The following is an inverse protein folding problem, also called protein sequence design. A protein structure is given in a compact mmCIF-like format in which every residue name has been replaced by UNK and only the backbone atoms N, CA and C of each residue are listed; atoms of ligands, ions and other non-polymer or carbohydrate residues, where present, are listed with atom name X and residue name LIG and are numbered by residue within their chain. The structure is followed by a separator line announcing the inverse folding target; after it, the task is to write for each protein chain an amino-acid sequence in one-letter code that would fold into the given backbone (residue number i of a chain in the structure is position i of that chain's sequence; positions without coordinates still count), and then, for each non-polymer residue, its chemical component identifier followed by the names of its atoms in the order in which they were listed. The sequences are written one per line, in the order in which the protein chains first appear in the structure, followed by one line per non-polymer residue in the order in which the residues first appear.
data_IF_839089382941
#
_entry.id   IF_839089382941
#
_cell.length_a   1.000
_cell.length_b   1.000
_cell.length_c   1.000
_cell.angle_alpha   90.00
_cell.angle_beta   90.00
_cell.angle_gamma   90.00
#
_symmetry.space_group_name_H-M   'P 1'
#
loop_
_entity.id
_entity.type
_entity.pdbx_description
1 polymer ?
#
# COMPACT_ATOMS: atom_id res chain seq x y z
N UNK A 1 -5.25 -2.81 -24.38
CA UNK A 1 -5.96 -2.78 -23.04
C UNK A 1 -7.44 -1.92 -24.19
N UNK A 2 -8.47 -2.41 -23.70
CA UNK A 2 -9.60 -2.42 -24.53
C UNK A 2 -10.19 -1.02 -24.16
N UNK A 3 -9.99 -0.81 -22.81
CA UNK A 3 -11.01 0.43 -21.65
C UNK A 3 -10.03 1.08 -21.06
N UNK A 4 -9.18 2.18 -22.05
CA UNK A 4 -8.43 2.86 -21.11
C UNK A 4 -8.90 3.46 -20.01
N UNK A 5 -9.95 4.21 -20.35
CA UNK A 5 -10.06 5.12 -18.79
C UNK A 5 -10.49 4.31 -18.05
N UNK A 6 -11.12 3.17 -17.92
CA UNK A 6 -11.47 2.36 -16.96
C UNK A 6 -10.05 1.64 -16.10
N UNK A 7 -9.28 2.05 -17.03
CA UNK A 7 -7.78 1.53 -16.68
C UNK A 7 -7.25 2.35 -15.84
N UNK A 8 -7.37 3.45 -15.88
CA UNK A 8 -6.70 4.93 -15.57
C UNK A 8 -7.30 4.76 -13.80
N UNK A 9 -8.77 5.07 -13.66
CA UNK A 9 -9.70 4.70 -12.78
C UNK A 9 -9.64 3.69 -11.78
N UNK A 10 -8.82 3.11 -12.22
CA UNK A 10 -9.02 1.51 -11.07
C UNK A 10 -7.37 1.64 -10.82
N UNK A 11 -6.38 1.97 -11.33
CA UNK A 11 -5.47 2.48 -11.44
C UNK A 11 -4.73 3.58 -10.26
N UNK A 12 -5.78 4.75 -10.58
CA UNK A 12 -5.52 5.90 -9.42
C UNK A 12 -6.58 5.47 -8.05
N UNK A 13 -7.51 4.49 -8.32
CA UNK A 13 -8.10 3.81 -7.46
C UNK A 13 -7.43 3.36 -6.28
N UNK A 14 -6.84 2.66 -6.68
CA UNK A 14 -5.74 1.31 -6.00
C UNK A 14 -4.59 2.34 -5.06
N UNK A 15 -4.18 3.74 -6.05
CA UNK A 15 -3.04 4.55 -5.75
C UNK A 15 -3.17 5.09 -4.24
N UNK A 16 -4.80 5.59 -4.54
CA UNK A 16 -5.55 6.38 -3.92
C UNK A 16 -5.51 5.48 -2.37
N UNK A 17 -6.26 4.44 -2.61
CA UNK A 17 -6.28 3.42 -1.24
C UNK A 17 -5.08 3.08 -0.43
N UNK A 18 -4.45 2.89 -1.43
CA UNK A 18 -2.62 2.95 -0.73
C UNK A 18 -2.04 4.19 0.18
N UNK A 19 -2.66 4.93 -0.25
CA UNK A 19 -2.03 6.28 0.47
C UNK A 19 -3.03 6.19 1.59
N UNK A 20 -4.36 6.37 1.76
CA UNK A 20 -5.51 6.68 2.52
C UNK A 20 -4.61 5.57 3.77
N UNK A 21 -4.73 4.33 3.46
CA UNK A 21 -4.41 3.09 4.27
C UNK A 21 -2.92 3.51 4.88
N UNK A 22 -1.84 4.31 4.41
CA UNK A 22 -0.98 4.74 4.85
C UNK A 22 -1.06 5.77 5.85
N UNK A 23 -1.82 6.73 5.02
CA UNK A 23 -1.86 7.86 6.09
C UNK A 23 -2.61 7.78 7.78
N UNK A 24 -3.84 7.05 7.13
CA UNK A 24 -4.71 6.81 8.54
C UNK A 24 -3.83 5.80 9.37
N UNK A 25 -2.73 5.26 9.54
CA UNK A 25 -2.01 4.40 9.77
C UNK A 25 -1.04 5.78 10.25
N UNK A 26 -1.05 7.06 10.28
CA UNK A 26 -0.30 8.10 11.19
C UNK A 26 -1.22 8.38 12.02
N UNK A 27 -2.09 8.33 12.11
CA UNK A 27 -3.48 8.43 13.08
C UNK A 27 -3.13 7.69 14.30
N UNK A 28 -2.69 6.32 13.76
CA UNK A 28 -3.24 5.20 14.75
C UNK A 28 -1.93 5.49 15.58
N UNK A 29 -0.71 6.24 15.49
CA UNK A 29 0.30 6.13 16.50
C UNK A 29 0.45 7.56 17.07
N UNK A 30 0.97 7.64 18.32
CA UNK A 30 0.85 8.91 19.15
C UNK A 30 2.19 9.86 18.82
N UNK A 31 3.10 8.77 17.89
CA UNK A 31 4.40 9.47 17.71
C UNK A 31 4.29 10.35 15.88
N UNK A 32 3.26 9.80 15.33
CA UNK A 32 3.23 9.74 13.80
C UNK A 32 1.84 10.58 13.83
N UNK A 33 0.96 10.95 14.80
CA UNK A 33 -0.66 11.36 14.45
C UNK A 33 -0.23 13.22 14.28
N UNK A 34 0.52 14.00 14.62
CA UNK A 34 1.02 15.40 14.55
C UNK A 34 1.25 15.33 13.02
N UNK A 35 1.84 14.81 12.56
CA UNK A 35 2.76 14.69 10.98
C UNK A 35 1.67 14.78 10.25
N UNK A 36 1.91 15.90 9.20
CA UNK A 36 0.83 16.93 8.50
C UNK A 36 0.59 15.69 7.33
N UNK A 37 -0.48 16.03 6.19
CA UNK A 37 -1.31 15.60 5.64
C UNK A 37 0.34 15.47 4.15
N UNK A 38 1.21 16.96 3.91
CA UNK A 38 1.86 16.97 3.54
C UNK A 38 2.82 16.11 3.54
N UNK A 39 3.50 15.95 4.72
CA UNK A 39 4.61 14.90 5.55
C UNK A 39 3.99 13.37 5.01
N UNK A 40 2.86 12.87 5.27
CA UNK A 40 2.24 11.69 5.02
C UNK A 40 2.29 11.63 3.20
N UNK A 41 2.28 12.70 2.23
CA UNK A 41 2.22 12.46 0.92
C UNK A 41 3.65 12.37 0.88
N UNK A 42 4.89 12.94 1.09
CA UNK A 42 6.12 12.88 0.79
C UNK A 42 6.71 11.93 1.08
N UNK A 43 6.68 10.97 2.14
CA UNK A 43 6.80 10.04 3.00
C UNK A 43 6.76 8.78 1.76
N UNK A 44 4.65 9.04 1.72
CA UNK A 44 4.59 7.90 0.52
C UNK A 44 4.97 8.23 -0.61
N UNK A 45 5.32 9.08 -1.45
CA UNK A 45 6.25 9.10 -2.85
C UNK A 45 7.64 8.74 -2.22
N UNK A 46 8.21 8.80 -1.69
CA UNK A 46 9.54 8.82 -1.74
C UNK A 46 9.65 7.11 -1.02
N UNK A 47 8.74 6.53 -0.50
CA UNK A 47 8.62 5.02 -0.26
C UNK A 47 8.31 3.96 -1.93
N UNK A 48 7.31 4.84 -2.48
CA UNK A 48 6.91 4.14 -3.85
C UNK A 48 7.81 4.36 -4.12
N UNK A 49 8.60 5.70 -4.68
CA UNK A 49 10.30 5.16 -5.45
C UNK A 49 10.91 4.04 -5.00
N UNK A 50 11.50 3.98 -3.74
CA UNK A 50 11.96 2.76 -3.17
C UNK A 50 11.76 1.44 -3.73
N UNK A 51 10.37 1.63 -3.80
CA UNK A 51 10.07 0.13 -4.17
C UNK A 51 10.45 -0.28 -5.66
N UNK A 52 11.02 0.41 -6.95
CA UNK A 52 11.73 0.62 -8.05
C UNK A 52 12.99 -1.02 -7.50
N UNK A 53 13.12 -0.95 -6.29
CA UNK A 53 14.39 -1.65 -6.36
C UNK A 53 14.24 -3.01 -6.21
N UNK A 54 14.03 -3.93 -7.13
CA UNK A 54 13.62 -5.48 -7.01
C UNK A 54 13.85 -6.35 -6.23
N UNK A 55 12.84 -5.85 -4.97
CA UNK A 55 12.86 -7.22 -4.18
C UNK A 55 11.52 -7.94 -3.48
N UNK A 56 11.21 -8.67 -3.15
CA UNK A 56 10.21 -8.90 -2.57
C UNK A 56 8.76 -7.69 -1.93
N UNK A 57 7.93 -7.77 -2.59
CA UNK A 57 7.08 -6.77 -1.79
C UNK A 57 7.42 -5.71 -1.50
N UNK A 58 8.67 -5.04 -2.07
CA UNK A 58 9.73 -3.86 -2.01
C UNK A 58 10.10 -4.04 -0.18
N UNK A 59 9.78 -5.14 0.49
CA UNK A 59 10.24 -5.02 1.54
C UNK A 59 12.16 -5.16 1.99
N UNK A 60 12.39 -4.38 2.39
CA UNK A 60 14.08 -3.58 2.66
C UNK A 60 14.10 -2.26 2.22
N UNK A 61 13.79 -1.84 1.29
CA UNK A 61 14.26 -0.09 0.47
C UNK A 61 13.05 0.44 0.57
N UNK A 62 11.71 -0.18 1.03
CA UNK A 62 10.83 0.57 1.30
C UNK A 62 10.83 1.04 3.02
N UNK A 63 11.12 -0.05 3.66
CA UNK A 63 11.21 0.16 5.07
C UNK A 63 12.26 1.12 5.00
N UNK A 64 13.47 1.28 4.22
CA UNK A 64 14.65 2.59 5.21
C UNK A 64 14.50 3.77 4.65
N UNK A 65 13.56 3.76 3.22
CA UNK A 65 12.71 5.02 2.57
C UNK A 65 12.47 5.59 3.69
N UNK A 66 11.16 4.97 4.24
CA UNK A 66 10.30 6.18 5.38
C UNK A 66 10.82 5.76 6.05
N UNK A 67 11.28 5.21 6.80
CA UNK A 67 11.69 5.37 8.00
C UNK A 67 12.74 6.08 8.21
N UNK A 68 14.25 6.73 7.07
CA UNK A 68 14.62 7.08 7.17
C UNK A 68 13.92 8.98 6.70
N UNK A 69 12.86 9.22 6.11
CA UNK A 69 12.09 10.17 5.86
C UNK A 69 11.00 10.49 7.32
N UNK A 70 10.35 9.87 7.93
CA UNK A 70 10.22 10.03 9.27
C UNK A 70 11.02 10.52 10.33
N UNK A 71 12.40 9.93 10.29
CA UNK A 71 13.45 11.04 11.44
C UNK A 71 13.53 12.02 10.46
N UNK A 72 13.64 12.19 9.51
CA UNK A 72 13.87 13.25 9.08
C UNK A 72 12.97 14.54 9.18
N UNK A 73 11.84 14.52 9.52
CA UNK A 73 10.70 14.69 9.85
C UNK A 73 10.51 14.65 11.80
N UNK A 74 11.53 14.26 12.65
CA UNK A 74 11.98 14.27 13.75
C UNK A 74 11.33 12.98 14.77
N UNK A 75 10.61 12.35 14.12
CA UNK A 75 10.58 11.08 14.42
C UNK A 75 11.78 10.45 14.89
N UNK A 76 11.50 9.60 16.36
CA UNK A 76 12.53 8.63 16.72
C UNK A 76 12.48 7.43 16.36
N UNK A 77 13.78 7.18 16.11
CA UNK A 77 14.09 6.18 15.44
C UNK A 77 13.32 4.98 15.40
N UNK A 78 12.97 4.80 17.20
CA UNK A 78 12.60 3.16 17.49
C UNK A 78 11.00 3.16 16.78
N UNK A 79 10.44 4.59 16.73
CA UNK A 79 9.13 5.12 16.51
C UNK A 79 8.85 4.92 14.89
N UNK A 80 9.83 5.30 14.43
CA UNK A 80 9.94 4.92 13.08
C UNK A 80 10.09 4.03 12.43
N UNK A 81 10.92 2.91 13.27
CA UNK A 81 11.05 1.26 12.62
C UNK A 81 9.82 0.59 13.23
N UNK A 82 9.13 0.82 14.23
CA UNK A 82 7.87 -0.01 14.39
C UNK A 82 6.74 0.79 13.45
N UNK A 83 6.58 1.76 13.07
CA UNK A 83 5.61 2.48 12.05
C UNK A 83 6.08 1.85 10.97
N UNK A 84 7.11 1.82 10.72
CA UNK A 84 7.06 1.06 8.92
C UNK A 84 6.92 -0.44 8.66
N UNK A 85 7.75 -1.41 10.15
CA UNK A 85 7.00 -2.16 10.13
C UNK A 85 5.40 -2.54 10.47
N UNK A 86 4.91 -2.03 11.14
CA UNK A 86 3.44 -2.69 11.56
C UNK A 86 2.74 -1.91 10.20
N UNK A 87 3.04 -0.73 9.49
CA UNK A 87 2.12 -0.61 8.25
C UNK A 87 2.25 -1.32 6.94
N UNK A 88 3.89 -1.74 6.71
CA UNK A 88 4.09 -2.89 5.83
C UNK A 88 3.53 -4.37 6.20
N UNK A 89 3.28 -4.75 7.06
CA UNK A 89 2.85 -5.87 7.26
C UNK A 89 1.26 -6.05 7.52
N UNK A 90 0.45 -5.06 8.34
CA UNK A 90 -0.76 -4.56 7.99
C UNK A 90 -1.19 -4.81 6.44
N UNK A 91 -0.53 -3.73 5.81
CA UNK A 91 -1.13 -3.42 4.06
C UNK A 91 -0.58 -5.07 3.48
N UNK A 92 0.56 -5.82 4.02
CA UNK A 92 1.05 -7.02 2.80
C UNK A 92 0.22 -8.28 3.32
N UNK A 93 -0.55 -8.26 4.26
CA UNK A 93 -1.89 -8.86 5.12
C UNK A 93 -2.69 -8.77 4.11
N UNK A 94 -3.53 -7.56 3.93
CA UNK A 94 -4.71 -6.91 3.34
C UNK A 94 -4.64 -7.82 1.68
N UNK A 95 -3.26 -7.57 1.00
CA UNK A 95 -2.99 -7.63 -0.14
C UNK A 95 -3.23 -9.14 -0.52
N UNK A 96 -2.55 -9.63 0.37
CA UNK A 96 -2.83 -11.30 0.65
C UNK A 96 -4.08 -11.48 0.76
N UNK A 97 -5.11 -11.12 1.40
CA UNK A 97 -6.17 -11.46 1.57
C UNK A 97 -7.58 -11.15 0.56
N UNK A 98 -6.97 -9.87 -0.17
CA UNK A 98 -7.71 -9.59 -0.71
C UNK A 98 -7.48 -10.10 -2.58
N UNK A 99 -5.91 -10.41 -2.58
CA UNK A 99 -5.99 -11.34 -3.70
C UNK A 99 -6.05 -12.41 -3.64
N UNK A 100 -6.12 -13.61 -2.20
CA UNK A 100 -7.09 -14.93 -2.21
C UNK A 100 -8.39 -14.18 -2.46
N UNK A 101 -9.52 -13.84 -2.26
CA UNK A 101 -10.75 -13.20 -2.48
C UNK A 101 -11.24 -12.82 -4.09
N UNK A 102 -10.11 -12.61 -4.68
CA UNK A 102 -10.17 -12.01 -5.65
C UNK A 102 -10.04 -13.22 -7.17
N UNK A 103 -9.09 -14.58 -6.35
CA UNK A 103 -8.58 -15.56 -6.88
C UNK A 103 -9.67 -16.25 -7.36
N UNK A 104 -10.22 -16.61 -6.12
CA UNK A 104 -11.45 -17.17 -6.04
C UNK A 104 -12.97 -16.51 -6.42
N UNK A 105 -13.36 -15.31 -6.20
CA UNK A 105 -14.03 -14.82 -6.91
C UNK A 105 -13.84 -15.04 -8.77
N UNK A 106 -13.09 -14.97 -9.06
CA UNK A 106 -12.63 -14.76 -10.77
C UNK A 106 -12.93 -16.32 -11.24
N UNK A 107 -12.31 -17.42 -10.26
CA UNK A 107 -12.78 -18.63 -10.48
C UNK A 107 -14.06 -19.40 -10.62
N UNK A 108 -15.14 -18.52 -9.85
CA UNK A 108 -16.42 -18.81 -9.52
C UNK A 108 -17.24 -17.66 -10.52
N UNK A 109 -16.65 -16.89 -11.21
CA UNK A 109 -17.35 -15.82 -12.14
C UNK A 109 -17.01 -17.14 -13.82
N UNK A 110 -15.76 -17.69 -14.13
CA UNK A 110 -15.39 -18.54 -14.92
C UNK A 110 -16.07 -19.28 -14.96
N UNK A 111 -16.21 -20.57 -14.02
CA UNK A 111 -17.24 -21.47 -14.12
C UNK A 111 -18.89 -21.36 -14.33
N UNK A 112 -19.48 -20.10 -13.96
CA UNK A 112 -20.67 -19.76 -14.37
C UNK A 112 -20.89 -19.35 -15.88
N UNK A 113 -20.19 -18.24 -16.31
CA UNK A 113 -19.90 -18.01 -17.60
C UNK A 113 -19.94 -19.52 -18.80
N UNK A 114 -19.34 -20.19 -18.34
CA UNK A 114 -18.68 -21.96 -19.06
C UNK A 114 -20.26 -22.76 -19.23
N UNK A 115 -20.94 -22.51 -17.73
CA UNK A 115 -22.06 -23.29 -17.84
C UNK A 115 -23.27 -22.26 -18.36
N UNK A 116 -23.16 -21.20 -18.89
CA UNK A 116 -24.26 -20.65 -19.47
C UNK A 116 -24.02 -20.86 -20.94
N UNK A 117 -23.58 -21.36 -21.31
CA UNK A 117 -22.45 -21.22 -22.54
C UNK A 117 -23.09 -22.52 -23.43
N UNK A 118 -22.83 -24.05 -22.37
CA UNK A 118 -23.50 -25.21 -22.59
C UNK A 118 -24.84 -24.99 -22.61
#
# INVERSE_FOLDING_TARGET
VKNVPLYIALTLGIWLSYFFHYYLTFQCFDATSHLSLMCGLVTFIVGSIAVIVPTPNGAGPWHFAVKTMLILYGIQQTDALFFVLIVHSVQTLLVILLGIYAWIALAFTKKLKVKNEE
#
